data_IF_327527876528
#
_entry.id   IF_327527876528
#
_cell.length_a   1.000
_cell.length_b   1.000
_cell.length_c   1.000
_cell.angle_alpha   90.00
_cell.angle_beta   90.00
_cell.angle_gamma   90.00
#
_symmetry.space_group_name_H-M   'P 1'
#
loop_
_entity.id
_entity.type
_entity.pdbx_description
1 polymer ?
#
# COMPACT_ATOMS: atom_id res chain seq x y z
N UNK A 1 -7.52 -19.35 -2.02
CA UNK A 1 -8.06 -18.30 -0.66
C UNK A 1 -8.07 -16.96 -0.97
N UNK A 2 -9.09 -16.44 -0.53
CA UNK A 2 -9.18 -14.93 -0.89
C UNK A 2 -7.96 -14.23 -0.96
N UNK A 3 -7.28 -14.38 0.61
CA UNK A 3 -5.85 -13.82 0.82
C UNK A 3 -4.61 -13.85 -0.05
N UNK A 4 -4.52 -14.78 -0.89
CA UNK A 4 -3.89 -15.26 -2.25
C UNK A 4 -3.99 -14.51 -3.13
N UNK A 5 -5.47 -14.39 -3.33
CA UNK A 5 -6.11 -13.17 -4.27
C UNK A 5 -5.61 -12.11 -4.30
N UNK A 6 -6.09 -11.76 -2.79
CA UNK A 6 -5.70 -10.65 -2.65
C UNK A 6 -3.93 -10.06 -2.81
N UNK A 7 -3.03 -10.68 -2.35
CA UNK A 7 -2.00 -10.61 -2.45
C UNK A 7 -1.18 -10.66 -3.53
N UNK A 8 -1.45 -11.72 -4.32
CA UNK A 8 -0.88 -11.62 -5.82
C UNK A 8 -1.29 -10.37 -6.65
N UNK A 9 -2.97 -10.21 -6.19
CA UNK A 9 -3.11 -8.96 -7.26
C UNK A 9 -2.36 -7.52 -6.80
N UNK A 10 -1.98 -7.49 -5.57
CA UNK A 10 -1.53 -6.51 -4.81
C UNK A 10 0.04 -6.18 -5.25
N UNK A 11 0.66 -7.48 -5.54
CA UNK A 11 1.66 -7.59 -6.14
C UNK A 11 2.10 -7.18 -7.31
N UNK A 12 1.01 -7.76 -7.97
CA UNK A 12 1.06 -7.04 -9.60
C UNK A 12 0.80 -5.96 -9.98
N UNK A 13 -0.28 -5.23 -9.37
CA UNK A 13 -0.53 -3.71 -9.34
C UNK A 13 0.66 -2.64 -8.83
N UNK A 14 1.27 -3.56 -8.01
CA UNK A 14 2.82 -2.51 -7.16
C UNK A 14 3.83 -2.81 -8.12
N UNK A 15 4.33 -4.02 -8.56
CA UNK A 15 5.24 -3.95 -9.55
C UNK A 15 5.25 -3.18 -11.03
N UNK A 16 3.92 -3.11 -11.04
CA UNK A 16 3.30 -3.22 -12.66
C UNK A 16 3.84 -1.26 -12.33
N UNK A 17 3.42 -0.80 -11.48
CA UNK A 17 3.10 0.76 -11.31
C UNK A 17 4.81 1.34 -10.90
N UNK A 18 5.86 0.45 -10.50
CA UNK A 18 7.06 0.57 -10.06
C UNK A 18 7.71 0.91 -11.97
N UNK A 19 7.02 -0.42 -12.36
CA UNK A 19 8.00 -0.41 -13.79
C UNK A 19 7.40 0.85 -14.63
N UNK A 20 6.34 1.65 -14.16
CA UNK A 20 6.06 2.47 -15.55
C UNK A 20 6.05 3.77 -14.49
N UNK A 21 6.52 4.00 -13.34
CA UNK A 21 6.72 5.66 -12.77
C UNK A 21 8.50 5.58 -12.66
N UNK A 22 9.05 4.15 -12.51
CA UNK A 22 10.40 4.13 -11.83
C UNK A 22 10.99 5.06 -10.98
N UNK A 23 9.94 4.82 -9.84
CA UNK A 23 10.42 5.28 -8.51
C UNK A 23 9.27 4.62 -7.39
N UNK A 24 9.77 3.73 -6.70
CA UNK A 24 9.20 3.38 -5.46
C UNK A 24 8.84 4.42 -4.40
N UNK A 25 7.60 4.94 -4.50
CA UNK A 25 6.93 6.04 -3.05
C UNK A 25 6.04 5.26 -2.54
N UNK A 26 6.08 5.87 -1.16
CA UNK A 26 4.81 5.17 -0.22
C UNK A 26 3.42 5.45 -1.02
N UNK A 27 3.12 6.43 -2.06
CA UNK A 27 1.54 6.19 -2.54
C UNK A 27 1.18 4.60 -3.39
N UNK A 28 2.62 4.22 -3.77
CA UNK A 28 2.72 3.03 -4.82
C UNK A 28 1.99 2.01 -4.18
N UNK A 29 2.19 1.82 -2.68
CA UNK A 29 1.51 0.80 -2.09
C UNK A 29 -0.01 1.05 -1.32
N UNK A 30 0.06 2.60 -1.00
CA UNK A 30 -1.44 3.02 -1.36
C UNK A 30 -2.42 2.74 -2.59
N UNK A 31 -2.04 3.34 -3.35
CA UNK A 31 -3.12 2.96 -5.03
C UNK A 31 -3.14 1.98 -5.53
N UNK A 32 -2.22 0.78 -5.06
CA UNK A 32 -2.09 -0.87 -5.34
C UNK A 32 -3.38 -1.53 -4.37
N UNK A 33 -3.21 -1.37 -3.47
CA UNK A 33 -4.19 -1.68 -1.81
C UNK A 33 -5.26 -1.13 -2.34
N UNK A 34 -5.70 0.29 -3.24
CA UNK A 34 -7.11 1.02 -3.53
C UNK A 34 -7.60 0.41 -4.51
N UNK A 35 -6.53 -0.04 -5.52
CA UNK A 35 -7.23 -0.55 -6.87
C UNK A 35 -7.05 -2.25 -6.75
N UNK A 36 -6.18 -3.00 -5.24
CA UNK A 36 -6.70 -4.31 -5.59
C UNK A 36 -7.91 -4.08 -4.86
N UNK A 37 -8.67 -3.63 -3.76
CA UNK A 37 -9.45 -3.60 -3.26
C UNK A 37 -10.66 -3.80 -3.96
N UNK A 38 -10.58 -2.12 -4.87
CA UNK A 38 -11.69 -1.75 -6.26
C UNK A 38 -11.38 -3.08 -7.03
N UNK A 39 -10.88 -3.94 -8.09
CA UNK A 39 -10.81 -5.19 -8.22
C UNK A 39 -11.79 -5.93 -7.48
N UNK A 40 -10.84 -6.30 -6.51
CA UNK A 40 -12.26 -7.47 -6.09
C UNK A 40 -13.44 -7.38 -5.92
N UNK A 41 -14.06 -6.24 -5.46
CA UNK A 41 -15.41 -5.44 -5.51
C UNK A 41 -16.22 -5.02 -6.94
N UNK A 42 -15.22 -5.06 -7.97
CA UNK A 42 -15.66 -5.01 -9.04
C UNK A 42 -17.10 -5.57 -9.61
N UNK A 43 -17.25 -7.03 -8.92
CA UNK A 43 -18.65 -7.78 -9.33
C UNK A 43 -20.25 -7.02 -8.40
N UNK A 44 -19.43 -6.61 -7.56
CA UNK A 44 -20.50 -6.38 -6.56
C UNK A 44 -21.01 -4.78 -6.84
N UNK A 45 -20.72 -3.95 -8.03
CA UNK A 45 -21.30 -2.82 -8.64
C UNK A 45 -20.08 -1.36 -8.31
N UNK A 46 -20.64 -0.71 -8.49
CA UNK A 46 -19.45 0.61 -8.48
C UNK A 46 -19.37 1.76 -6.78
N UNK A 47 -20.44 1.53 -5.99
CA UNK A 47 -20.41 1.53 -4.52
C UNK A 47 -19.98 0.77 -4.08
N UNK A 48 -19.58 -0.90 -4.29
CA UNK A 48 -18.76 -1.56 -3.33
C UNK A 48 -17.31 -1.64 -3.66
N UNK A 49 -17.14 -1.17 -5.05
CA UNK A 49 -15.73 -0.76 -5.55
C UNK A 49 -15.00 0.09 -5.00
N UNK A 50 -15.73 1.32 -4.36
CA UNK A 50 -15.28 2.44 -3.91
C UNK A 50 -15.33 2.47 -2.28
N UNK A 51 -15.97 1.59 -1.93
CA UNK A 51 -16.58 1.39 -0.26
C UNK A 51 -14.69 0.05 -0.09
N UNK A 52 -14.42 -0.41 -1.25
CA UNK A 52 -13.01 -1.68 -0.81
C UNK A 52 -12.26 -0.65 -1.35
N UNK A 53 -11.69 -0.06 -2.43
CA UNK A 53 -10.94 1.05 -2.46
C UNK A 53 -10.63 1.66 -1.14
N UNK A 54 -11.70 2.25 -0.89
CA UNK A 54 -11.35 2.99 0.56
C UNK A 54 -10.60 2.17 1.64
N UNK A 55 -11.32 1.19 1.67
CA UNK A 55 -10.45 0.12 2.96
C UNK A 55 -9.18 0.31 2.61
N UNK A 56 -8.91 -0.28 1.29
CA UNK A 56 -7.59 -0.90 0.94
C UNK A 56 -6.09 0.62 0.77
N UNK A 57 -7.31 1.59 0.38
CA UNK A 57 -6.47 2.38 0.47
C UNK A 57 -5.90 3.10 1.80
N UNK A 58 -6.53 2.95 2.56
CA UNK A 58 -6.98 3.59 4.11
C UNK A 58 -5.74 2.37 5.10
N UNK A 59 -6.21 1.14 5.05
CA UNK A 59 -5.35 0.08 5.23
C UNK A 59 -3.77 0.24 5.12
N UNK A 60 -3.51 0.25 4.28
CA UNK A 60 -2.01 0.57 3.59
C UNK A 60 -1.42 2.41 3.99
N UNK A 61 -2.29 3.10 3.73
CA UNK A 61 -1.92 3.73 4.28
C UNK A 61 -1.58 4.20 5.35
N UNK A 62 -1.97 3.84 6.24
CA UNK A 62 -1.77 3.14 7.82
C UNK A 62 -0.39 2.75 8.27
N UNK A 63 -0.52 1.25 7.20
CA UNK A 63 1.06 0.70 7.69
C UNK A 63 2.02 1.64 6.95
N UNK A 64 1.94 2.06 5.72
CA UNK A 64 3.35 2.83 5.56
C UNK A 64 3.77 4.28 6.24
N UNK A 65 2.29 4.45 6.97
CA UNK A 65 2.50 5.55 8.08
C UNK A 65 3.49 5.14 8.96
N UNK A 66 3.00 4.36 9.58
CA UNK A 66 3.70 3.66 10.72
C UNK A 66 4.84 3.03 9.92
N UNK A 67 5.17 2.65 9.06
CA UNK A 67 6.93 2.50 8.57
C UNK A 67 7.31 3.61 8.73
N UNK A 68 6.83 4.68 8.03
CA UNK A 68 7.86 6.06 8.50
C UNK A 68 7.95 6.32 9.46
N UNK A 69 7.16 6.06 10.58
CA UNK A 69 7.19 6.69 11.85
C UNK A 69 8.38 5.84 12.54
N UNK A 70 8.10 4.65 12.22
CA UNK A 70 9.20 3.72 12.91
C UNK A 70 10.37 3.73 12.28
N UNK A 71 10.49 4.13 11.37
CA UNK A 71 12.04 4.09 10.61
C UNK A 71 12.30 5.77 11.14
N UNK A 72 11.50 6.92 11.61
CA UNK A 72 12.26 7.54 12.30
C UNK A 72 11.99 7.95 13.42
N UNK A 73 12.12 7.12 14.30
CA UNK A 73 12.05 6.65 15.70
C UNK A 73 13.16 5.75 16.15
N UNK A 74 13.57 4.70 14.93
CA UNK A 74 14.77 4.09 14.91
C UNK A 74 15.89 5.23 14.65
N UNK A 75 15.77 5.86 13.90
CA UNK A 75 16.52 6.95 13.64
C UNK A 75 17.01 7.79 14.59
N UNK A 76 15.85 8.18 15.72
CA UNK A 76 16.31 8.85 16.44
C UNK A 76 17.27 8.06 17.89
N UNK A 77 16.83 6.82 17.73
CA UNK A 77 17.42 6.05 18.46
C UNK A 77 19.17 6.09 17.88
N UNK A 78 19.65 6.26 16.80
CA UNK A 78 20.99 6.42 16.77
C UNK A 78 21.61 7.44 16.25
N UNK A 79 21.51 8.77 17.31
CA UNK A 79 22.28 10.06 17.16
C UNK A 79 23.66 9.76 16.79
N UNK A 80 24.48 10.05 16.29
CA UNK A 80 25.48 10.15 15.49
C UNK A 80 26.36 10.46 16.78
N UNK A 81 26.80 9.75 17.42
CA UNK A 81 27.42 10.43 19.19
C UNK A 81 28.52 9.43 19.06
N UNK A 82 29.64 9.98 17.61
CA UNK A 82 31.37 9.61 18.10
C UNK A 82 31.02 10.29 16.59
N UNK A 83 31.74 11.63 16.42
CA UNK A 83 33.18 11.86 16.45
C UNK A 83 33.14 13.20 17.59
#
# INVERSE_FOLDING_TARGET
>A
GSFAVWGGLFSMIDCSMVRMRGKEDPWNSITSGALTGAILAARNGPVAMVGSAAMGGILLALIEGAGILLTRFASTQFPNGKE
#
